data_IF_514680525751
#
_entry.id   IF_514680525751
#
_cell.length_a   1.000
_cell.length_b   1.000
_cell.length_c   1.000
_cell.angle_alpha   90.00
_cell.angle_beta   90.00
_cell.angle_gamma   90.00
#
_symmetry.space_group_name_H-M   'P 1'
#
loop_
_entity.id
_entity.type
_entity.pdbx_description
1 polymer ?
#
# COMPACT_ATOMS: atom_id res chain seq x y z
N UNK A 1 60.22 27.79 -81.53
CA UNK A 1 60.23 27.37 -80.32
C UNK A 1 59.87 28.33 -79.04
N UNK A 2 58.35 27.58 -78.51
CA UNK A 2 57.46 28.60 -77.39
C UNK A 2 57.59 27.43 -76.61
N UNK A 3 57.23 28.37 -75.07
CA UNK A 3 57.28 27.90 -73.88
C UNK A 3 57.70 27.28 -72.89
N UNK A 4 57.16 27.57 -71.39
CA UNK A 4 57.99 27.01 -70.41
C UNK A 4 58.97 28.16 -69.52
N UNK A 5 59.28 28.70 -68.71
CA UNK A 5 58.22 28.50 -66.84
C UNK A 5 58.50 29.85 -66.29
N UNK A 6 56.89 30.27 -66.13
CA UNK A 6 56.80 30.94 -64.69
C UNK A 6 56.17 30.21 -63.52
N UNK A 7 56.45 30.35 -62.59
CA UNK A 7 55.88 29.81 -61.54
C UNK A 7 56.41 29.55 -60.34
N UNK A 8 56.82 29.73 -59.64
CA UNK A 8 57.71 29.78 -58.46
C UNK A 8 57.56 30.64 -57.21
N UNK A 9 55.85 31.68 -57.37
CA UNK A 9 56.19 32.22 -55.99
C UNK A 9 54.65 31.91 -55.48
N UNK A 10 53.89 31.08 -56.00
CA UNK A 10 52.21 30.96 -55.55
C UNK A 10 52.18 29.42 -54.63
N UNK A 11 53.57 29.22 -54.06
CA UNK A 11 53.16 27.99 -52.91
C UNK A 11 53.67 28.40 -51.50
N UNK A 12 54.12 29.39 -51.29
CA UNK A 12 54.19 29.65 -49.81
C UNK A 12 52.65 30.09 -49.06
N UNK A 13 52.08 30.72 -49.52
CA UNK A 13 50.94 31.53 -49.26
C UNK A 13 49.93 30.32 -49.13
N UNK A 14 49.67 29.72 -49.98
CA UNK A 14 48.93 28.76 -50.18
C UNK A 14 49.29 27.53 -48.45
N UNK A 15 50.09 27.56 -48.00
CA UNK A 15 50.09 26.32 -46.45
C UNK A 15 50.60 27.31 -45.33
N UNK A 16 50.16 28.60 -45.41
CA UNK A 16 50.22 29.13 -43.96
C UNK A 16 48.74 29.38 -43.66
N UNK A 17 47.89 29.27 -45.61
CA UNK A 17 46.05 29.88 -45.05
C UNK A 17 45.88 28.04 -44.90
N UNK A 18 46.31 27.10 -45.04
CA UNK A 18 45.99 26.09 -45.03
C UNK A 18 46.37 25.73 -43.39
N UNK A 19 47.38 25.95 -43.23
CA UNK A 19 47.67 25.57 -41.76
C UNK A 19 47.10 26.65 -40.60
N UNK A 20 47.15 27.73 -41.31
CA UNK A 20 45.62 28.64 -40.16
C UNK A 20 44.38 28.26 -40.00
N UNK A 21 44.10 27.44 -41.16
CA UNK A 21 42.31 26.94 -41.21
C UNK A 21 42.63 25.86 -40.73
N UNK A 22 43.71 24.71 -40.16
CA UNK A 22 43.74 23.63 -39.62
C UNK A 22 43.39 24.06 -38.11
N UNK A 23 44.34 24.63 -37.73
CA UNK A 23 44.92 25.39 -36.51
C UNK A 23 42.75 25.88 -36.07
N UNK A 24 42.41 26.48 -37.12
CA UNK A 24 40.88 26.70 -36.34
C UNK A 24 39.67 25.75 -36.16
N UNK A 25 40.32 24.80 -37.35
CA UNK A 25 39.54 23.49 -37.25
C UNK A 25 39.71 22.57 -36.20
N UNK A 26 40.52 22.53 -35.90
CA UNK A 26 41.34 21.63 -34.53
C UNK A 26 40.51 22.47 -32.75
N UNK A 27 40.50 23.95 -33.03
CA UNK A 27 39.78 24.65 -31.91
C UNK A 27 38.54 24.68 -31.82
N UNK A 28 37.97 24.42 -33.09
CA UNK A 28 36.76 24.36 -33.38
C UNK A 28 36.19 22.91 -32.89
N UNK A 29 36.69 21.90 -33.21
CA UNK A 29 36.33 20.35 -33.08
C UNK A 29 37.19 20.54 -31.21
N UNK A 30 37.66 20.66 -30.55
CA UNK A 30 38.54 20.79 -29.54
C UNK A 30 37.27 21.64 -28.50
N UNK A 31 37.07 22.78 -29.24
CA UNK A 31 35.45 23.44 -28.25
C UNK A 31 34.22 23.00 -28.56
N UNK A 32 33.94 22.02 -29.66
CA UNK A 32 32.54 21.56 -29.61
C UNK A 32 33.06 19.85 -28.71
N UNK A 33 33.95 19.14 -28.56
CA UNK A 33 34.29 18.00 -28.18
C UNK A 33 33.88 18.73 -26.35
N UNK A 34 34.09 19.66 -25.79
CA UNK A 34 34.47 20.31 -24.57
C UNK A 34 33.02 20.78 -24.13
N UNK A 35 31.92 20.95 -25.27
CA UNK A 35 30.45 21.26 -24.75
C UNK A 35 29.99 19.92 -24.93
N UNK A 36 30.17 18.78 -25.82
CA UNK A 36 29.63 17.65 -25.78
C UNK A 36 29.46 17.07 -24.64
N UNK A 37 30.20 17.46 -23.53
CA UNK A 37 30.58 16.39 -21.52
C UNK A 37 29.02 17.20 -20.95
N UNK A 38 28.26 18.47 -21.11
CA UNK A 38 27.12 18.74 -20.74
C UNK A 38 25.75 17.73 -21.12
N UNK A 39 25.98 17.53 -21.75
CA UNK A 39 24.83 16.43 -22.81
C UNK A 39 25.52 14.76 -22.34
N UNK A 40 25.72 14.39 -21.36
CA UNK A 40 25.15 13.01 -20.97
C UNK A 40 24.47 12.33 -21.16
N UNK A 41 23.61 11.37 -21.91
CA UNK A 41 22.64 10.32 -21.79
C UNK A 41 22.39 9.34 -20.91
N UNK A 42 21.54 10.13 -19.79
CA UNK A 42 20.73 9.01 -18.62
C UNK A 42 19.86 10.13 -17.72
N UNK A 43 19.33 9.56 -16.99
CA UNK A 43 18.48 10.73 -15.90
C UNK A 43 19.78 10.82 -14.93
N UNK A 44 19.41 12.22 -14.27
CA UNK A 44 19.87 12.58 -12.84
C UNK A 44 19.28 13.80 -12.49
N UNK A 45 19.14 13.50 -11.15
CA UNK A 45 19.01 15.23 -10.25
C UNK A 45 19.46 16.27 -10.05
N UNK A 46 18.79 17.04 -10.32
CA UNK A 46 19.57 18.28 -10.54
C UNK A 46 19.39 19.21 -9.11
N UNK A 47 19.59 20.28 -8.59
CA UNK A 47 19.36 20.78 -7.30
C UNK A 47 17.98 21.64 -7.29
N UNK A 48 17.84 21.59 -8.29
CA UNK A 48 16.74 22.57 -8.64
C UNK A 48 15.25 21.32 -9.48
N UNK A 49 15.03 20.22 -8.97
CA UNK A 49 14.10 19.11 -9.30
C UNK A 49 13.08 19.97 -9.89
N UNK A 50 12.49 19.96 -10.84
CA UNK A 50 11.15 20.64 -11.16
C UNK A 50 10.46 19.03 -11.92
N UNK A 51 8.63 19.22 -11.68
CA UNK A 51 7.81 18.66 -12.30
C UNK A 51 6.95 19.53 -13.50
N UNK A 52 6.87 18.70 -14.29
CA UNK A 52 6.35 19.94 -15.79
C UNK A 52 5.04 19.22 -15.65
N UNK A 53 4.11 20.08 -14.92
CA UNK A 53 2.32 19.92 -14.65
C UNK A 53 1.97 20.76 -16.17
N UNK A 54 0.99 19.77 -16.82
CA UNK A 54 0.18 20.12 -17.88
C UNK A 54 -0.84 20.41 -17.55
N UNK A 55 -1.61 21.70 -17.58
CA UNK A 55 -2.88 21.98 -17.27
C UNK A 55 -3.69 21.04 -18.22
N UNK A 56 -4.64 20.38 -17.94
CA UNK A 56 -5.96 20.23 -18.78
C UNK A 56 -5.93 20.85 -20.32
N UNK A 57 -5.58 22.06 -20.36
CA UNK A 57 -5.90 22.92 -21.49
C UNK A 57 -4.74 22.30 -22.66
N UNK A 58 -4.86 21.80 -24.02
CA UNK A 58 -3.63 21.02 -24.67
C UNK A 58 -2.82 22.21 -25.16
N UNK A 59 -2.99 23.75 -25.06
CA UNK A 59 -2.42 24.77 -26.06
C UNK A 59 -1.15 25.22 -24.43
N UNK A 60 -1.68 24.98 -22.89
CA UNK A 60 -0.37 26.07 -22.14
C UNK A 60 0.54 25.05 -21.70
N UNK A 61 1.69 26.26 -22.22
CA UNK A 61 3.10 25.16 -21.89
C UNK A 61 3.08 24.75 -20.10
N UNK A 62 3.95 23.26 -20.35
CA UNK A 62 4.07 22.94 -19.12
C UNK A 62 4.77 23.66 -18.04
N UNK A 63 3.88 23.65 -16.66
CA UNK A 63 4.66 24.93 -15.78
C UNK A 63 5.50 23.78 -14.71
N UNK A 64 6.65 24.39 -14.78
CA UNK A 64 7.43 23.61 -13.65
C UNK A 64 7.43 23.92 -12.29
N UNK A 65 6.95 22.90 -11.80
CA UNK A 65 7.14 23.13 -10.21
C UNK A 65 8.38 22.93 -9.23
N UNK A 66 8.57 23.74 -8.89
CA UNK A 66 9.83 23.12 -7.60
C UNK A 66 9.34 22.00 -7.08
N UNK A 67 10.11 21.60 -6.38
CA UNK A 67 10.17 20.39 -5.64
C UNK A 67 11.28 20.43 -4.94
N UNK A 68 11.13 20.49 -3.19
CA UNK A 68 12.27 20.82 -2.41
C UNK A 68 12.77 19.51 -2.48
N UNK A 69 13.97 19.56 -2.40
CA UNK A 69 14.73 18.33 -1.81
C UNK A 69 15.47 18.47 0.11
N UNK A 70 14.88 17.29 0.73
CA UNK A 70 15.10 17.68 2.14
C UNK A 70 15.95 16.40 2.12
N UNK A 71 16.91 16.82 3.18
CA UNK A 71 18.12 15.87 3.69
C UNK A 71 17.55 14.44 4.42
N UNK A 72 17.68 13.47 4.43
CA UNK A 72 17.69 12.36 5.13
C UNK A 72 18.38 12.94 6.38
N UNK A 73 17.88 13.00 7.95
CA UNK A 73 18.73 13.17 9.27
C UNK A 73 17.54 12.48 10.29
N UNK A 74 18.22 12.38 11.25
CA UNK A 74 17.41 11.65 12.61
C UNK A 74 16.23 12.59 13.07
N UNK A 75 16.46 14.35 13.10
CA UNK A 75 15.42 15.02 12.97
C UNK A 75 13.89 14.44 12.70
N UNK A 76 13.98 14.70 10.99
CA UNK A 76 13.18 14.16 10.18
C UNK A 76 12.79 12.90 10.37
N UNK A 77 13.47 11.96 10.50
CA UNK A 77 13.07 10.24 10.77
C UNK A 77 11.94 10.67 12.39
N UNK A 78 12.65 10.91 13.35
CA UNK A 78 11.71 11.31 14.24
C UNK A 78 10.46 12.16 14.07
N UNK A 79 10.53 12.90 13.03
CA UNK A 79 9.66 14.04 12.93
C UNK A 79 8.37 12.96 12.10
N UNK A 80 8.84 12.36 11.50
CA UNK A 80 7.59 11.26 10.09
C UNK A 80 7.30 10.19 11.18
N UNK A 81 8.44 9.95 11.95
CA UNK A 81 7.84 8.51 13.22
C UNK A 81 6.64 9.31 14.24
N UNK A 82 6.68 10.59 14.48
CA UNK A 82 5.86 10.83 15.27
C UNK A 82 4.44 11.64 14.84
N UNK A 83 4.50 12.24 13.54
CA UNK A 83 3.28 12.05 12.92
C UNK A 83 2.69 10.89 12.17
N UNK A 84 3.17 9.83 12.24
CA UNK A 84 2.68 8.34 11.83
C UNK A 84 2.13 8.00 13.43
N UNK A 85 2.57 7.84 14.61
CA UNK A 85 1.94 7.48 15.77
C UNK A 85 0.53 7.99 15.98
N UNK A 86 0.89 9.82 16.00
CA UNK A 86 -0.29 10.69 16.15
C UNK A 86 -1.87 10.23 15.15
N UNK A 87 -1.34 9.78 13.67
CA UNK A 87 -2.27 9.75 12.95
C UNK A 87 -3.25 8.31 13.27
N UNK A 88 -2.47 7.14 13.97
CA UNK A 88 -2.31 5.48 14.02
C UNK A 88 -3.54 5.83 15.56
N UNK A 89 -2.92 6.26 16.25
CA UNK A 89 -3.83 6.57 17.84
C UNK A 89 -5.31 7.01 17.65
N UNK A 90 -5.15 8.53 16.40
CA UNK A 90 -6.40 9.22 16.58
C UNK A 90 -7.77 7.94 15.46
N UNK A 91 -7.09 7.13 14.67
CA UNK A 91 -7.99 6.61 13.99
C UNK A 91 -8.08 5.02 15.35
N UNK A 92 -7.66 4.63 15.69
CA UNK A 92 -8.16 3.64 16.76
C UNK A 92 -8.60 4.17 17.79
N UNK A 93 -8.66 4.94 18.52
CA UNK A 93 -9.48 5.93 19.51
C UNK A 93 -10.87 5.85 18.76
N UNK A 94 -11.11 6.38 17.54
CA UNK A 94 -12.31 6.47 17.04
C UNK A 94 -13.31 5.33 16.69
N UNK A 95 -12.48 3.89 16.77
CA UNK A 95 -12.96 2.51 16.18
C UNK A 95 -13.16 2.24 17.85
N UNK A 96 -12.05 2.27 18.51
CA UNK A 96 -12.55 1.70 20.28
C UNK A 96 -13.84 1.86 20.80
N UNK A 97 -14.60 1.22 20.69
CA UNK A 97 -15.99 0.44 21.10
C UNK A 97 -16.61 -0.44 22.57
N UNK A 98 -16.81 0.27 23.30
CA UNK A 98 -17.39 -0.17 24.48
C UNK A 98 -18.03 -1.65 23.45
N UNK A 99 -17.91 -2.85 24.07
CA UNK A 99 -19.16 -4.00 23.74
C UNK A 99 -20.36 -4.03 23.74
N UNK A 100 -21.02 -4.06 23.04
CA UNK A 100 -22.47 -3.92 23.19
C UNK A 100 -23.30 -4.91 23.05
N UNK A 101 -23.58 -5.69 24.02
CA UNK A 101 -25.05 -7.03 24.39
C UNK A 101 -25.57 -7.51 22.67
N UNK A 102 -25.59 -8.54 22.73
CA UNK A 102 -26.27 -9.17 21.20
C UNK A 102 -27.56 -8.65 21.00
N UNK A 103 -28.33 -7.62 19.89
CA UNK A 103 -29.76 -7.47 20.10
C UNK A 103 -30.45 -8.81 19.02
N UNK A 104 -31.45 -9.64 19.40
CA UNK A 104 -31.81 -10.42 18.31
C UNK A 104 -32.85 -9.56 17.06
N UNK A 105 -32.18 -9.68 15.58
CA UNK A 105 -32.58 -9.03 14.51
C UNK A 105 -33.23 -10.56 13.53
N UNK A 106 -34.00 -9.93 11.97
CA UNK A 106 -34.66 -10.55 11.18
C UNK A 106 -33.72 -11.87 10.95
N UNK A 107 -34.38 -12.98 11.10
CA UNK A 107 -33.89 -13.93 10.45
C UNK A 107 -33.62 -15.09 11.56
N UNK A 108 -32.82 -14.51 13.11
CA UNK A 108 -32.39 -15.38 14.03
C UNK A 108 -33.20 -16.22 14.16
N UNK A 109 -32.99 -17.73 15.49
CA UNK A 109 -33.34 -18.35 15.57
C UNK A 109 -33.71 -18.64 17.06
N UNK A 110 -34.61 -18.65 17.19
CA UNK A 110 -35.01 -18.67 18.90
C UNK A 110 -34.93 -20.19 19.49
N UNK A 111 -34.52 -20.71 20.07
CA UNK A 111 -35.10 -22.00 20.92
C UNK A 111 -35.99 -21.46 22.32
N UNK A 112 -37.02 -22.10 22.45
CA UNK A 112 -38.24 -21.39 23.59
C UNK A 112 -38.30 -23.02 24.61
N UNK A 113 -38.15 -23.05 25.79
CA UNK A 113 -38.71 -23.85 26.58
C UNK A 113 -39.36 -23.24 27.39
N UNK A 114 -40.78 -23.91 27.61
CA UNK A 114 -42.00 -23.54 28.95
C UNK A 114 -41.70 -24.82 29.73
N UNK A 115 -41.36 -24.72 30.94
CA UNK A 115 -41.41 -25.91 31.58
C UNK A 115 -42.60 -26.28 32.13
N UNK A 116 -42.96 -27.62 32.40
CA UNK A 116 -43.75 -28.06 32.52
C UNK A 116 -44.79 -28.40 31.35
N UNK A 117 -44.91 -28.09 30.41
CA UNK A 117 -45.37 -27.79 28.75
C UNK A 117 -44.88 -28.19 27.80
N UNK A 118 -44.60 -29.75 27.87
CA UNK A 118 -44.03 -30.71 26.74
C UNK A 118 -44.92 -30.45 25.53
N UNK A 119 -45.67 -29.69 25.14
CA UNK A 119 -46.72 -29.58 24.31
C UNK A 119 -46.08 -28.28 23.34
N UNK A 120 -45.02 -27.18 23.58
CA UNK A 120 -43.96 -26.02 23.20
C UNK A 120 -43.30 -27.02 22.46
N UNK A 121 -42.61 -27.80 23.11
CA UNK A 121 -41.40 -28.83 22.55
C UNK A 121 -41.81 -29.61 21.46
N UNK A 122 -43.26 -30.10 21.98
CA UNK A 122 -43.69 -30.93 20.42
C UNK A 122 -44.03 -30.23 19.55
N UNK A 123 -44.40 -28.80 19.06
CA UNK A 123 -45.06 -27.45 18.43
C UNK A 123 -43.59 -27.47 17.66
N UNK A 124 -42.62 -27.46 18.07
CA UNK A 124 -41.22 -26.62 16.94
C UNK A 124 -41.15 -27.84 15.87
N UNK A 125 -40.89 -27.41 14.93
CA UNK A 125 -40.65 -28.50 13.80
C UNK A 125 -40.18 -29.09 13.85
N UNK A 126 -40.44 -30.70 13.53
CA UNK A 126 -40.18 -31.84 13.75
C UNK A 126 -38.66 -31.90 13.30
N UNK A 127 -37.49 -31.72 13.98
CA UNK A 127 -35.96 -32.63 12.93
C UNK A 127 -36.07 -34.38 13.23
N UNK A 128 -36.46 -34.64 12.43
CA UNK A 128 -35.84 -36.32 12.45
C UNK A 128 -34.02 -36.16 11.87
N UNK A 129 -33.24 -36.31 12.95
CA UNK A 129 -32.25 -35.94 12.88
C UNK A 129 -31.27 -34.21 13.19
N UNK A 130 -30.05 -34.76 13.83
CA UNK A 130 -29.16 -33.67 14.38
C UNK A 130 -28.45 -33.00 12.76
N UNK A 131 -28.55 -31.77 12.50
CA UNK A 131 -28.13 -31.42 11.31
C UNK A 131 -26.66 -31.76 11.03
N UNK A 132 -27.13 -32.30 10.21
CA UNK A 132 -25.80 -32.95 9.18
C UNK A 132 -25.02 -32.12 8.33
N UNK A 133 -25.53 -31.17 7.94
CA UNK A 133 -24.71 -30.20 7.06
C UNK A 133 -25.50 -29.00 7.49
N UNK A 134 -24.28 -27.63 7.56
CA UNK A 134 -24.36 -26.66 7.58
C UNK A 134 -25.46 -25.65 7.44
N UNK A 135 -26.27 -26.18 6.25
CA UNK A 135 -27.21 -25.64 5.36
C UNK A 135 -28.88 -26.28 6.30
N UNK A 136 -28.78 -26.97 6.82
CA UNK A 136 -29.76 -28.01 7.43
C UNK A 136 -30.68 -27.37 8.53
N UNK A 137 -32.02 -26.77 8.33
CA UNK A 137 -32.41 -25.95 9.40
C UNK A 137 -32.07 -26.15 10.66
N UNK A 138 -32.21 -25.19 11.49
CA UNK A 138 -32.14 -25.40 12.87
C UNK A 138 -33.54 -25.21 13.76
N UNK A 139 -33.99 -26.52 14.53
CA UNK A 139 -35.05 -26.60 15.32
C UNK A 139 -35.29 -24.94 16.18
N UNK A 140 -36.52 -24.34 15.75
CA UNK A 140 -36.51 -23.17 16.60
C UNK A 140 -37.70 -22.10 16.19
N UNK A 141 -37.98 -21.50 16.61
CA UNK A 141 -38.64 -20.14 16.06
C UNK A 141 -38.11 -19.05 15.76
N UNK A 142 -38.27 -18.43 14.37
CA UNK A 142 -37.44 -17.20 13.74
C UNK A 142 -38.13 -16.27 13.72
N UNK A 143 -37.19 -15.61 13.68
CA UNK A 143 -37.57 -13.74 13.98
C UNK A 143 -37.80 -13.66 12.33
N UNK A 144 -39.05 -13.44 11.97
CA UNK A 144 -39.82 -12.88 10.63
C UNK A 144 -39.23 -11.74 10.03
N UNK A 145 -39.35 -11.38 8.64
CA UNK A 145 -39.08 -10.28 8.32
C UNK A 145 -39.99 -7.96 8.55
N UNK A 146 -40.88 -8.91 9.61
CA UNK A 146 -41.67 -7.92 10.05
C UNK A 146 -40.90 -7.90 11.90
N UNK A 147 -40.05 -8.58 12.03
CA UNK A 147 -38.70 -8.29 13.26
C UNK A 147 -39.65 -9.08 14.50
N UNK A 148 -41.21 -9.71 14.31
CA UNK A 148 -41.50 -10.85 14.87
C UNK A 148 -41.28 -11.91 15.17
N UNK A 149 -41.43 -12.65 16.26
CA UNK A 149 -41.87 -14.50 16.30
C UNK A 149 -42.88 -14.67 16.73
N UNK A 150 -43.29 -15.74 15.82
CA UNK A 150 -44.36 -16.30 15.90
C UNK A 150 -44.76 -17.73 17.20
N UNK A 151 -45.50 -17.32 18.10
CA UNK A 151 -45.28 -18.05 19.48
C UNK A 151 -46.85 -18.71 19.66
N UNK A 152 -46.97 -20.43 20.43
CA UNK A 152 -48.35 -20.96 19.83
C UNK A 152 -48.88 -19.57 21.10
N UNK A 153 -50.51 -19.69 21.37
CA UNK A 153 -51.56 -18.88 22.04
C UNK A 153 -50.93 -17.43 22.50
N UNK A 154 -49.93 -16.94 22.12
CA UNK A 154 -49.89 -15.46 22.22
C UNK A 154 -49.81 -14.49 20.57
N UNK A 155 -49.35 -15.55 19.61
CA UNK A 155 -49.53 -14.97 18.51
C UNK A 155 -48.17 -14.13 17.93
N UNK A 156 -48.54 -13.30 17.53
CA UNK A 156 -46.82 -12.21 17.33
C UNK A 156 -46.33 -11.39 17.99
N UNK A 157 -45.45 -11.71 18.70
CA UNK A 157 -44.42 -11.23 19.66
C UNK A 157 -43.10 -10.21 19.05
N UNK A 158 -43.21 -8.82 18.64
CA UNK A 158 -42.12 -7.83 18.41
C UNK A 158 -40.87 -8.27 19.42
N UNK A 159 -39.44 -8.81 18.22
CA UNK A 159 -38.69 -8.86 19.45
C UNK A 159 -37.42 -8.42 18.40
N UNK A 160 -37.72 -7.74 17.24
CA UNK A 160 -35.92 -6.84 16.92
C UNK A 160 -35.78 -5.79 17.58
N UNK A 161 -34.24 -5.91 18.02
CA UNK A 161 -33.74 -4.76 18.21
C UNK A 161 -33.26 -5.31 20.19
N UNK A 162 -34.47 -6.15 20.67
CA UNK A 162 -34.30 -6.81 21.80
C UNK A 162 -33.21 -7.43 21.80
N UNK A 163 -33.39 -7.62 23.59
CA UNK A 163 -32.25 -8.76 24.16
C UNK A 163 -32.98 -9.87 24.83
N UNK A 164 -31.98 -10.99 24.46
CA UNK A 164 -32.83 -12.14 24.64
C UNK A 164 -33.58 -12.22 26.35
N UNK A 165 -32.77 -11.71 27.52
CA UNK A 165 -33.58 -11.27 28.52
C UNK A 165 -34.79 -10.47 28.61
N UNK A 166 -35.01 -9.59 27.65
CA UNK A 166 -35.88 -9.09 27.73
C UNK A 166 -37.47 -9.64 26.83
N UNK A 167 -36.85 -10.54 25.98
CA UNK A 167 -38.13 -11.37 25.05
C UNK A 167 -38.15 -12.76 25.92
N UNK A 168 -37.41 -13.03 26.79
CA UNK A 168 -37.72 -14.00 28.48
C UNK A 168 -38.87 -13.23 29.10
N UNK A 169 -38.74 -12.29 29.58
CA UNK A 169 -39.80 -11.28 30.63
C UNK A 169 -41.38 -11.07 29.42
N UNK A 170 -41.46 -10.42 28.70
CA UNK A 170 -42.48 -10.07 27.62
C UNK A 170 -43.01 -11.32 26.93
N UNK A 171 -42.17 -12.71 26.71
CA UNK A 171 -42.84 -13.61 26.52
C UNK A 171 -43.40 -14.31 27.84
N UNK A 172 -42.84 -14.32 29.35
CA UNK A 172 -43.68 -14.52 30.47
C UNK A 172 -44.78 -14.23 30.68
N UNK A 173 -44.51 -12.34 30.79
CA UNK A 173 -45.65 -11.79 31.01
C UNK A 173 -47.11 -11.74 29.97
N UNK A 174 -46.64 -12.47 28.44
CA UNK A 174 -47.62 -12.72 27.22
C UNK A 174 -48.54 -13.97 27.99
N UNK A 175 -47.37 -15.11 28.17
CA UNK A 175 -48.19 -16.12 28.41
C UNK A 175 -49.29 -16.70 30.03
N UNK A 176 -48.58 -15.82 30.75
CA UNK A 176 -49.35 -15.99 31.99
C UNK A 176 -50.80 -14.99 32.34
N UNK A 177 -51.11 -14.68 30.67
CA UNK A 177 -53.11 -14.46 30.28
C UNK A 177 -53.60 -15.69 30.30
N UNK A 178 -52.50 -17.31 29.81
CA UNK A 178 -53.54 -18.68 29.61
C UNK A 178 -52.64 -19.56 30.30
N UNK A 179 -51.70 -19.32 30.70
CA UNK A 179 -50.88 -20.38 31.74
C UNK A 179 -50.96 -19.60 33.29
N UNK A 180 -50.58 -20.99 34.09
CA UNK A 180 -50.06 -20.72 35.73
C UNK A 180 -48.48 -20.44 36.00
N UNK A 181 -48.31 -18.93 36.30
CA UNK A 181 -47.29 -19.21 36.62
C UNK A 181 -45.85 -19.68 35.42
N UNK A 182 -46.00 -19.32 34.23
CA UNK A 182 -45.32 -19.86 33.65
C UNK A 182 -43.59 -20.21 33.66
N UNK A 183 -42.49 -21.05 33.65
CA UNK A 183 -41.82 -20.53 33.61
C UNK A 183 -40.76 -21.06 32.02
N UNK A 184 -39.73 -19.78 31.74
CA UNK A 184 -39.60 -19.49 30.34
C UNK A 184 -38.24 -19.40 30.04
N UNK A 185 -37.82 -20.22 29.86
CA UNK A 185 -36.12 -19.52 29.10
C UNK A 185 -35.73 -20.01 27.49
N UNK A 186 -35.34 -18.44 27.43
CA UNK A 186 -34.99 -18.25 25.48
C UNK A 186 -33.53 -18.72 25.70
N UNK A 187 -33.71 -19.31 24.61
CA UNK A 187 -32.27 -18.97 23.78
C UNK A 187 -31.98 -19.06 22.07
N UNK A 188 -30.92 -18.13 21.87
CA UNK A 188 -30.45 -18.09 20.52
C UNK A 188 -30.34 -19.18 19.65
N UNK A 189 -30.87 -19.83 18.94
CA UNK A 189 -30.30 -21.19 18.73
C UNK A 189 -29.40 -20.97 17.39
N UNK A 190 -29.93 -20.34 16.56
CA UNK A 190 -28.91 -19.66 15.39
C UNK A 190 -28.86 -18.39 15.05
N UNK A 191 -27.92 -17.51 15.30
CA UNK A 191 -26.85 -15.94 15.43
C UNK A 191 -27.30 -16.31 13.26
N UNK A 192 -27.99 -15.41 12.48
CA UNK A 192 -28.14 -15.09 11.75
C UNK A 192 -28.53 -13.83 10.98
N UNK A 193 -28.59 -12.43 11.70
CA UNK A 193 -29.49 -11.36 11.59
C UNK A 193 -28.01 -10.75 11.30
N UNK A 194 -26.76 -10.69 12.42
CA UNK A 194 -26.25 -9.84 12.04
C UNK A 194 -24.28 -10.96 11.42
N UNK A 195 -23.75 -9.75 10.34
CA UNK A 195 -22.90 -10.65 10.09
C UNK A 195 -21.93 -9.28 9.46
N UNK A 196 -20.69 -9.84 9.58
CA UNK A 196 -19.15 -9.08 9.33
C UNK A 196 -18.52 -9.95 7.74
N UNK A 197 -17.77 -9.07 7.45
CA UNK A 197 -17.35 -9.58 6.12
C UNK A 197 -15.61 -9.46 5.75
N UNK A 198 -14.96 -10.46 6.01
CA UNK A 198 -13.27 -10.66 5.45
C UNK A 198 -12.97 -10.87 4.30
N UNK A 199 -12.21 -10.09 4.12
CA UNK A 199 -11.83 -10.05 2.26
C UNK A 199 -10.68 -10.21 1.81
N UNK A 200 -9.91 -10.10 0.69
CA UNK A 200 -8.57 -10.05 0.70
C UNK A 200 -7.42 -10.95 0.87
N UNK A 201 -6.31 -10.97 1.49
CA UNK A 201 -5.03 -11.60 1.74
C UNK A 201 -5.31 -12.48 3.08
N UNK A 202 -6.19 -13.27 3.48
CA UNK A 202 -6.80 -13.93 4.56
C UNK A 202 -6.71 -15.37 3.59
N UNK A 203 -6.40 -16.96 4.27
CA UNK A 203 -6.63 -18.04 4.19
C UNK A 203 -7.93 -18.60 3.67
N UNK A 204 -9.15 -18.28 4.52
CA UNK A 204 -10.16 -18.07 4.31
C UNK A 204 -11.61 -16.65 4.25
N UNK A 205 -11.53 -16.34 3.02
CA UNK A 205 -12.02 -14.98 2.77
C UNK A 205 -14.01 -15.62 3.07
N UNK A 206 -14.58 -14.38 3.68
CA UNK A 206 -15.92 -14.54 3.36
C UNK A 206 -16.84 -13.85 4.70
N UNK A 207 -18.35 -14.48 4.93
CA UNK A 207 -18.90 -13.57 6.07
C UNK A 207 -18.99 -14.52 7.12
N UNK A 208 -18.68 -13.80 8.37
CA UNK A 208 -18.77 -14.41 9.42
C UNK A 208 -19.60 -13.54 10.75
N UNK A 209 -20.38 -14.25 10.76
CA UNK A 209 -21.55 -13.90 11.65
C UNK A 209 -21.03 -13.76 13.12
N UNK A 210 -21.82 -12.61 13.63
CA UNK A 210 -21.82 -12.03 15.13
C UNK A 210 -23.12 -13.03 15.98
N UNK A 211 -22.38 -12.98 16.66
CA UNK A 211 -22.90 -13.64 18.69
C UNK A 211 -23.33 -13.18 19.27
N UNK A 212 -23.07 -13.56 20.42
CA UNK A 212 -23.24 -12.64 22.01
C UNK A 212 -22.26 -12.46 22.69
N UNK A 213 -21.00 -13.10 22.11
CA UNK A 213 -19.49 -12.71 22.20
C UNK A 213 -19.03 -11.50 21.15
N UNK A 214 -18.95 -10.49 21.89
CA UNK A 214 -17.75 -9.40 20.76
C UNK A 214 -17.01 -10.24 20.10
N UNK A 215 -17.15 -9.75 18.50
CA UNK A 215 -16.52 -10.01 17.67
C UNK A 215 -15.17 -9.19 18.00
N UNK A 216 -14.00 -9.34 17.90
CA UNK A 216 -12.97 -8.26 17.60
C UNK A 216 -12.31 -8.34 16.33
N UNK A 217 -11.50 -7.28 15.88
CA UNK A 217 -10.84 -7.37 14.79
C UNK A 217 -9.83 -8.47 14.48
N UNK A 218 -9.35 -8.83 15.51
CA UNK A 218 -8.25 -9.99 15.69
C UNK A 218 -8.89 -11.48 15.25
N UNK A 219 -9.88 -11.17 16.36
CA UNK A 219 -10.97 -12.74 16.49
C UNK A 219 -11.77 -12.92 14.73
N UNK A 220 -11.80 -11.91 14.06
CA UNK A 220 -12.11 -12.31 12.58
C UNK A 220 -11.31 -12.42 12.09
N UNK A 221 -9.70 -11.90 12.18
CA UNK A 221 -8.37 -12.31 11.04
C UNK A 221 -8.81 -13.90 11.57
N UNK A 222 -8.67 -14.40 13.15
CA UNK A 222 -8.20 -15.77 13.36
C UNK A 222 -9.32 -16.14 12.58
N UNK A 223 -10.48 -16.18 12.69
CA UNK A 223 -11.30 -17.34 12.37
C UNK A 223 -11.49 -17.40 10.86
N UNK A 224 -11.06 -16.27 9.85
CA UNK A 224 -10.39 -16.21 8.34
C UNK A 224 -9.60 -16.91 7.71
N UNK A 225 -8.99 -18.06 9.37
CA UNK A 225 -7.64 -18.65 8.91
C UNK A 225 -6.30 -18.06 9.10
N UNK A 226 -6.76 -17.10 9.47
CA UNK A 226 -5.17 -15.83 10.06
C UNK A 226 -5.01 -15.41 8.35
N UNK A 227 -3.81 -14.37 8.79
CA UNK A 227 -3.26 -13.62 7.23
C UNK A 227 -2.70 -14.59 6.21
N UNK A 228 -2.39 -14.72 5.02
CA UNK A 228 -2.18 -14.90 3.97
C UNK A 228 -0.56 -15.00 3.76
N UNK A 229 0.63 -15.62 3.17
CA UNK A 229 1.58 -15.59 3.18
C UNK A 229 2.00 -14.09 2.39
N UNK A 230 1.38 -13.49 1.63
CA UNK A 230 1.18 -12.13 0.42
C UNK A 230 0.14 -11.15 1.46
N UNK A 231 -0.02 -11.07 2.54
CA UNK A 231 -0.74 -10.36 3.54
C UNK A 231 -0.10 -8.89 3.70
N UNK A 232 -0.64 -7.69 3.87
CA UNK A 232 0.23 -6.79 4.45
C UNK A 232 -0.48 -6.38 5.55
N UNK A 233 -0.11 -6.55 6.97
CA UNK A 233 -0.52 -6.72 8.19
C UNK A 233 -0.49 -5.02 8.55
N UNK A 234 0.14 -4.13 7.53
CA UNK A 234 0.25 -2.87 8.30
C UNK A 234 -0.77 -1.83 7.32
N UNK A 235 -1.47 -2.58 6.09
CA UNK A 235 -2.24 -2.25 5.58
C UNK A 235 -3.99 -2.68 5.37
N UNK A 236 -4.39 -2.70 6.19
CA UNK A 236 -5.81 -3.02 6.48
C UNK A 236 -6.78 -2.03 6.54
N UNK A 237 -8.01 -2.08 5.82
CA UNK A 237 -9.45 -1.06 5.88
C UNK A 237 -10.32 -1.90 6.44
N UNK A 238 -10.64 -1.54 7.44
CA UNK A 238 -11.85 -1.51 7.78
C UNK A 238 -13.43 -0.59 7.33
N UNK A 239 -14.09 -0.73 6.51
CA UNK A 239 -15.04 -0.54 5.95
C UNK A 239 -16.53 -0.44 6.76
N UNK A 240 -16.89 0.77 7.41
CA UNK A 240 -17.78 0.73 8.49
C UNK A 240 -18.64 1.73 8.45
N UNK A 241 -20.19 1.91 8.17
CA UNK A 241 -21.18 2.82 7.86
C UNK A 241 -20.66 3.87 6.21
N UNK A 242 -20.08 3.02 5.26
CA UNK A 242 -19.73 3.72 4.50
C UNK A 242 -18.80 4.23 4.33
N UNK A 243 -18.13 4.66 5.68
CA UNK A 243 -16.44 5.23 5.73
C UNK A 243 -15.29 4.09 5.93
N UNK A 244 -13.63 4.23 5.60
CA UNK A 244 -12.85 3.82 5.44
C UNK A 244 -11.97 3.82 6.56
N UNK A 245 -11.71 2.81 7.20
CA UNK A 245 -10.55 3.45 8.61
C UNK A 245 -9.30 2.48 8.16
N UNK A 246 -8.73 3.16 7.70
CA UNK A 246 -7.31 2.12 7.73
C UNK A 246 -6.54 1.86 9.03
N UNK A 247 -6.11 0.89 8.89
CA UNK A 247 -5.42 -0.06 10.17
C UNK A 247 -4.12 -0.70 10.02
N UNK A 248 -3.60 -0.30 10.62
CA UNK A 248 -1.78 -0.63 11.07
C UNK A 248 -1.73 -1.78 11.98
N UNK A 249 -1.61 -2.94 12.08
CA UNK A 249 -1.42 -3.79 13.19
C UNK A 249 -0.25 -3.78 13.95
N UNK A 250 0.64 -3.95 13.00
CA UNK A 250 2.14 -3.68 13.71
C UNK A 250 2.35 -2.60 14.74
N UNK A 251 1.80 -1.57 13.91
CA UNK A 251 1.93 -0.46 14.75
C UNK A 251 1.08 0.22 15.88
N UNK A 252 0.25 -0.48 16.16
CA UNK A 252 -1.19 -0.32 16.76
C UNK A 252 -0.28 -1.07 18.10
N UNK A 253 0.20 -2.24 17.85
CA UNK A 253 0.86 -2.87 18.55
C UNK A 253 1.99 -2.25 19.30
N UNK A 254 3.07 -1.95 18.50
CA UNK A 254 4.18 -0.85 19.14
C UNK A 254 3.81 0.70 19.75
N UNK A 255 2.72 0.79 19.75
CA UNK A 255 2.02 1.94 20.25
C UNK A 255 0.97 1.45 21.44
N UNK A 256 1.46 0.40 21.64
CA UNK A 256 1.02 -0.86 23.36
C UNK A 256 -0.77 -1.12 22.99
N UNK A 257 -1.46 -0.44 21.76
CA UNK A 257 -2.61 -1.04 21.64
C UNK A 257 -3.32 -2.41 20.81
N UNK A 258 -4.27 -2.71 21.62
CA UNK A 258 -4.59 -4.01 21.11
C UNK A 258 -5.49 -3.88 19.98
N UNK A 259 -5.28 -4.76 18.84
CA UNK A 259 -6.38 -4.61 17.67
C UNK A 259 -7.04 -5.74 18.38
N UNK A 260 -7.31 -6.24 19.38
CA UNK A 260 -8.65 -6.67 20.35
C UNK A 260 -9.27 -5.65 21.18
N UNK A 261 -9.31 -4.56 20.86
CA UNK A 261 -10.03 -3.71 21.52
C UNK A 261 -10.67 -2.90 20.13
N UNK A 262 -10.46 -2.81 19.02
CA UNK A 262 -11.42 -3.24 18.29
C UNK A 262 -13.00 -3.68 17.95
N UNK A 263 -13.65 -3.75 18.73
CA UNK A 263 -15.18 -4.15 17.66
C UNK A 263 -15.70 -4.28 17.05
N UNK A 264 -16.29 -5.28 15.98
CA UNK A 264 -17.01 -5.16 15.12
C UNK A 264 -18.21 -5.45 15.22
N UNK A 265 -18.39 -4.80 14.39
CA UNK A 265 -20.63 -4.24 14.04
C UNK A 265 -21.04 -4.99 12.80
N UNK A 266 -22.29 -4.90 12.91
CA UNK A 266 -22.84 -5.68 11.72
C UNK A 266 -22.85 -4.69 10.50
N UNK A 267 -22.42 -5.10 9.36
CA UNK A 267 -21.97 -4.51 8.21
C UNK A 267 -20.65 -4.46 7.95
N UNK A 268 -19.88 -4.52 8.46
CA UNK A 268 -18.45 -4.22 9.16
C UNK A 268 -17.90 -5.09 7.33
N UNK A 269 -16.73 -4.49 6.84
CA UNK A 269 -16.20 -4.99 5.83
C UNK A 269 -14.56 -4.92 6.09
N UNK A 270 -14.11 -5.99 6.59
CA UNK A 270 -12.56 -5.86 6.66
C UNK A 270 -12.06 -6.62 5.03
N UNK A 271 -10.99 -5.51 4.78
CA UNK A 271 -9.95 -6.05 3.57
C UNK A 271 -8.65 -6.08 4.20
N UNK A 272 -8.21 -6.84 4.10
CA UNK A 272 -6.56 -6.89 3.98
C UNK A 272 -5.75 -7.21 2.61
N UNK A 273 -5.03 -6.12 2.55
CA UNK A 273 -4.24 -5.88 1.20
C UNK A 273 -3.44 -6.56 0.81
N UNK A 274 -3.34 -7.17 -0.30
CA UNK A 274 -2.01 -7.58 -0.34
C UNK A 274 -0.56 -6.56 -0.51
N UNK A 275 0.42 -7.09 -0.28
CA UNK A 275 1.91 -6.56 -0.24
C UNK A 275 2.38 -5.94 -1.43
N UNK A 276 2.55 -6.96 -2.53
CA UNK A 276 2.67 -6.81 -3.82
C UNK A 276 2.07 -5.52 -4.36
N UNK A 277 0.40 -5.26 -4.04
CA UNK A 277 0.09 -3.70 -4.06
C UNK A 277 0.89 -2.48 -3.60
N UNK A 278 1.58 -2.84 -2.89
CA UNK A 278 2.53 -1.82 -2.17
C UNK A 278 4.08 -1.81 -2.29
N UNK A 279 4.29 -2.47 -3.69
CA UNK A 279 5.62 -2.30 -3.93
C UNK A 279 6.65 -0.72 -4.02
N UNK A 280 7.48 -0.81 -3.53
CA UNK A 280 8.44 0.70 -3.66
C UNK A 280 9.29 0.36 -5.29
N UNK A 281 9.48 1.36 -6.33
CA UNK A 281 10.10 0.91 -7.17
C UNK A 281 11.47 1.96 -6.95
N UNK A 282 12.50 0.56 -7.34
CA UNK A 282 14.01 1.37 -7.08
C UNK A 282 14.52 1.54 -8.73
N UNK A 283 15.60 2.06 -8.50
CA UNK A 283 15.95 2.91 -10.10
C UNK A 283 17.47 3.32 -10.28
N UNK A 284 17.82 3.12 -11.41
CA UNK A 284 19.13 4.25 -11.35
C UNK A 284 20.30 2.98 -11.20
N UNK A 285 21.94 3.68 -10.65
CA UNK A 285 22.47 2.35 -10.39
C UNK A 285 22.65 1.65 -9.33
N UNK A 286 21.71 0.43 -9.51
CA UNK A 286 21.96 -0.48 -8.33
C UNK A 286 22.47 -1.67 -9.29
N UNK A 287 22.82 -2.67 -8.84
CA UNK A 287 22.92 -4.24 -9.07
C UNK A 287 21.67 -4.47 -10.19
N UNK A 288 20.54 -4.63 -9.51
CA UNK A 288 19.35 -5.07 -9.84
C UNK A 288 17.79 -4.22 -9.38
N UNK A 289 18.01 -3.27 -10.62
CA UNK A 289 16.81 -2.32 -10.93
C UNK A 289 15.29 -3.40 -10.62
N UNK A 290 14.56 -2.86 -9.09
CA UNK A 290 13.63 -3.82 -9.25
C UNK A 290 12.50 -3.37 -8.78
N UNK A 291 11.15 -3.79 -8.65
CA UNK A 291 10.04 -3.59 -7.25
C UNK A 291 10.59 -4.49 -6.07
N UNK A 292 11.17 -3.39 -4.66
CA UNK A 292 11.16 -3.80 -3.53
C UNK A 292 9.84 -3.84 -2.69
N UNK A 293 9.74 -5.36 -2.17
CA UNK A 293 8.51 -5.35 -1.60
C UNK A 293 8.52 -5.35 -0.07
N UNK A 294 7.55 -4.54 0.45
CA UNK A 294 7.49 -4.48 2.00
C UNK A 294 7.43 -5.96 2.79
N UNK A 295 7.82 -5.94 4.05
CA UNK A 295 8.12 -7.43 5.10
C UNK A 295 5.94 -7.22 5.12
N UNK A 296 5.95 -8.55 5.60
CA UNK A 296 4.54 -9.15 6.21
C UNK A 296 3.98 -7.73 7.07
N UNK A 297 5.09 -7.50 8.15
CA UNK A 297 4.52 -6.68 8.81
C UNK A 297 4.46 -4.93 7.84
N UNK A 298 4.61 -4.50 6.59
CA UNK A 298 4.48 -3.77 5.90
C UNK A 298 5.70 -2.74 6.09
N UNK A 299 6.41 -3.19 6.34
CA UNK A 299 8.03 -2.50 6.76
C UNK A 299 8.72 -2.93 5.61
N UNK A 300 9.47 -1.34 4.92
CA UNK A 300 10.31 -1.52 3.70
C UNK A 300 11.09 0.18 4.60
N UNK A 301 12.03 -0.43 4.43
CA UNK A 301 13.52 0.65 4.82
C UNK A 301 13.73 1.09 3.55
N UNK A 302 14.84 2.32 3.68
CA UNK A 302 15.66 2.89 2.44
C UNK A 302 16.64 1.76 1.72
N UNK A 303 17.27 0.84 3.03
CA UNK A 303 18.43 0.22 3.53
C UNK A 303 17.65 -1.32 2.80
N UNK A 304 16.32 -1.72 3.42
CA UNK A 304 15.82 -2.75 2.63
C UNK A 304 15.72 -3.01 1.05
N UNK A 305 15.17 -1.46 0.42
CA UNK A 305 14.87 -1.60 -0.89
C UNK A 305 16.53 -1.74 -1.74
N UNK A 306 16.93 -0.64 -1.65
CA UNK A 306 18.69 -0.96 -1.48
C UNK A 306 19.15 -2.58 -1.66
N UNK A 307 19.03 -3.40 -0.55
CA UNK A 307 19.70 -4.44 -0.46
C UNK A 307 18.83 -5.37 -1.81
N UNK A 308 17.21 -5.51 -1.67
CA UNK A 308 16.55 -6.23 -2.16
C UNK A 308 16.76 -6.12 -3.70
N UNK A 309 17.75 -4.57 -4.78
CA UNK A 309 17.87 -3.67 -5.47
C UNK A 309 19.28 -4.46 -5.55
N UNK A 310 19.41 -5.56 -5.16
CA UNK A 310 21.05 -5.79 -5.33
C UNK A 310 21.83 -4.65 -4.77
N UNK A 311 21.91 -4.17 -4.45
CA UNK A 311 22.88 -2.67 -3.68
C UNK A 311 23.23 -1.90 -4.50
N UNK A 312 24.06 -0.91 -4.37
CA UNK A 312 24.43 -0.23 -5.58
C UNK A 312 25.63 -0.78 -6.23
N UNK A 313 25.94 -0.05 -7.45
CA UNK A 313 27.07 -1.08 -8.55
C UNK A 313 27.66 -0.51 -8.26
N UNK A 314 29.04 -1.00 -7.53
CA UNK A 314 30.35 -0.13 -7.27
C UNK A 314 31.06 0.37 -8.47
N UNK A 315 30.53 0.30 -9.71
CA UNK A 315 31.51 0.88 -10.45
C UNK A 315 30.99 2.06 -11.28
N UNK A 316 29.12 2.25 -11.37
CA UNK A 316 28.78 3.28 -11.50
C UNK A 316 27.87 4.12 -11.06
N UNK A 317 27.71 3.42 -9.18
CA UNK A 317 26.93 4.09 -8.42
C UNK A 317 27.61 5.38 -8.19
N UNK A 318 27.23 6.82 -7.91
CA UNK A 318 27.11 7.50 -6.99
C UNK A 318 26.55 7.40 -5.25
N UNK A 319 27.17 7.12 -4.53
CA UNK A 319 26.64 6.84 -3.43
C UNK A 319 25.79 8.03 -2.18
N UNK A 320 26.60 9.05 -2.58
CA UNK A 320 26.07 10.75 -2.53
C UNK A 320 24.11 10.94 -2.69
N UNK A 321 24.28 10.15 -4.07
CA UNK A 321 23.24 10.78 -4.71
C UNK A 321 21.82 9.70 -4.47
N UNK A 322 21.29 9.34 -3.34
CA UNK A 322 20.58 8.70 -3.04
C UNK A 322 18.98 9.59 -2.95
N UNK A 323 18.41 8.99 -3.67
CA UNK A 323 17.05 9.81 -3.25
C UNK A 323 16.27 9.15 -3.18
N UNK A 324 14.79 9.45 -2.92
CA UNK A 324 13.41 9.00 -2.49
C UNK A 324 12.39 10.45 -2.94
N UNK A 325 11.93 9.66 -4.17
CA UNK A 325 10.73 10.37 -4.92
C UNK A 325 9.55 10.13 -4.31
N UNK A 326 8.96 10.40 -3.55
CA UNK A 326 7.46 10.42 -3.13
C UNK A 326 6.70 11.11 -3.58
N UNK A 327 5.41 10.60 -3.84
CA UNK A 327 4.20 10.71 -4.98
C UNK A 327 3.76 11.86 -4.04
N UNK A 328 2.35 12.76 -5.06
CA UNK A 328 1.57 14.09 -4.29
C UNK A 328 0.80 13.64 -2.94
N UNK A 329 1.07 13.82 -1.62
CA UNK A 329 0.42 13.87 -0.78
C UNK A 329 -0.19 15.70 -1.05
N UNK A 330 -1.46 15.68 -1.69
CA UNK A 330 -1.88 16.53 -2.36
C UNK A 330 -1.37 17.29 -3.68
N UNK A 331 -0.49 18.79 -3.39
CA UNK A 331 -0.27 19.75 -4.50
C UNK A 331 1.05 19.41 -4.77
N UNK A 332 2.06 18.79 -3.80
CA UNK A 332 3.51 18.48 -3.54
C UNK A 332 3.88 17.52 -3.79
N UNK A 333 4.84 17.10 -4.37
CA UNK A 333 5.77 16.18 -4.73
C UNK A 333 7.02 16.42 -3.23
N UNK A 334 7.31 15.37 -2.68
CA UNK A 334 8.59 15.29 -1.86
C UNK A 334 10.23 14.47 -1.88
N UNK A 335 10.92 15.36 -2.61
CA UNK A 335 11.89 14.46 -2.91
C UNK A 335 13.16 14.72 -1.44
N UNK A 336 13.23 13.11 -1.01
CA UNK A 336 14.28 13.05 -0.24
C UNK A 336 15.54 12.50 -0.36
N UNK A 337 16.82 13.34 -0.12
CA UNK A 337 18.20 13.00 -0.05
C UNK A 337 19.11 12.24 0.97
N UNK A 338 20.08 11.29 0.68
CA UNK A 338 20.72 10.65 1.29
C UNK A 338 22.18 10.89 0.68
N UNK A 339 23.13 11.10 1.53
CA UNK A 339 24.24 11.04 0.95
C UNK A 339 24.75 9.67 1.85
N UNK A 340 25.40 8.73 1.22
CA UNK A 340 25.50 7.53 1.80
C UNK A 340 26.51 6.65 1.58
N UNK A 341 27.56 7.85 1.15
CA UNK A 341 29.45 7.65 0.84
C UNK A 341 29.44 6.96 2.02
N UNK A 342 29.23 6.97 3.18
CA UNK A 342 29.62 6.64 4.46
C UNK A 342 29.34 5.34 5.20
N UNK A 343 29.35 4.15 5.63
CA UNK A 343 28.60 2.87 5.66
C UNK A 343 27.93 3.49 6.65
N UNK A 344 28.18 3.94 7.38
CA UNK A 344 27.29 5.14 9.01
C UNK A 344 26.22 5.43 8.29
N UNK A 345 25.96 6.25 7.50
CA UNK A 345 24.92 6.89 7.02
C UNK A 345 23.91 5.59 6.32
N UNK A 346 24.20 4.28 6.08
CA UNK A 346 23.45 3.00 6.10
C UNK A 346 22.41 3.27 7.33
N UNK A 347 22.53 3.74 8.75
CA UNK A 347 21.91 3.52 9.72
C UNK A 347 20.49 4.74 9.17
N UNK A 348 20.95 5.69 8.99
CA UNK A 348 19.70 6.52 8.48
C UNK A 348 18.84 6.38 7.39
N UNK A 349 19.22 5.23 6.43
CA UNK A 349 18.88 4.72 5.46
C UNK A 349 17.73 3.35 5.83
N UNK A 350 18.40 2.87 7.26
CA UNK A 350 18.06 1.34 7.79
C UNK A 350 16.67 2.26 9.40
N UNK A 351 16.92 3.31 9.18
CA UNK A 351 15.60 3.87 9.63
C UNK A 351 14.04 4.68 9.59
N UNK A 352 14.56 5.10 7.89
CA UNK A 352 13.69 6.07 7.24
C UNK A 352 13.10 4.91 6.05
N UNK A 353 11.84 4.87 7.18
CA UNK A 353 10.80 3.83 6.49
C UNK A 353 10.40 4.59 5.28
N UNK A 354 10.18 3.96 3.50
CA UNK A 354 9.37 3.95 2.50
C UNK A 354 7.84 3.89 2.30
N UNK A 355 7.23 4.17 1.33
CA UNK A 355 5.47 4.56 1.45
C UNK A 355 5.54 3.67 0.00
N UNK A 356 4.43 2.63 -0.19
CA UNK A 356 3.80 2.32 -0.87
C UNK A 356 4.03 3.50 -2.52
N UNK A 357 4.61 2.91 -3.29
CA UNK A 357 4.62 3.63 -4.81
C UNK A 357 5.67 4.84 -4.23
N UNK A 358 6.62 5.04 -3.51
CA UNK A 358 8.09 5.81 -3.44
C UNK A 358 8.83 5.32 -4.60
N UNK A 359 9.89 5.79 -5.70
CA UNK A 359 10.71 5.75 -6.10
C UNK A 359 11.90 6.04 -5.48
N UNK A 360 13.01 4.92 -5.25
CA UNK A 360 14.47 5.12 -5.15
C UNK A 360 14.80 5.18 -6.22
N UNK A 361 15.80 6.08 -6.25
CA UNK A 361 17.03 6.31 -7.34
C UNK A 361 18.47 6.48 -6.56
N UNK A 362 18.92 6.31 -7.35
CA UNK A 362 20.57 5.96 -7.41
C UNK A 362 20.88 6.74 -8.17
N UNK A 363 21.64 7.99 -8.76
CA UNK A 363 22.71 8.83 -9.32
C UNK A 363 23.82 8.40 -10.14
N UNK A 364 24.38 8.07 -11.07
CA UNK A 364 25.45 7.60 -11.41
C UNK A 364 26.52 8.40 -11.28
N UNK A 365 27.87 8.39 -10.83
CA UNK A 365 29.12 8.90 -10.64
C UNK A 365 29.27 9.84 -12.13
N UNK A 366 29.92 10.88 -11.97
CA UNK A 366 30.30 11.18 -13.49
C UNK A 366 31.38 11.36 -13.82
N UNK A 367 31.82 10.13 -13.64
CA UNK A 367 33.25 9.47 -14.88
C UNK A 367 32.75 8.15 -15.36
N UNK A 368 31.14 7.48 -15.32
CA UNK A 368 30.97 6.70 -15.71
C UNK A 368 29.70 7.52 -16.89
N UNK A 369 29.23 8.77 -16.64
CA UNK A 369 28.60 9.43 -17.48
C UNK A 369 29.16 10.16 -18.81
N UNK A 370 30.91 10.53 -18.09
CA UNK A 370 31.49 10.63 -19.73
C UNK A 370 32.00 9.41 -20.39
N UNK A 371 32.24 8.55 -19.30
CA UNK A 371 32.63 7.19 -20.16
C UNK A 371 31.56 6.52 -21.24
N UNK A 372 30.19 6.93 -21.00
CA UNK A 372 29.11 6.55 -21.28
C UNK A 372 28.99 7.44 -22.80
N UNK A 373 29.20 8.51 -22.74
CA UNK A 373 29.21 9.65 -23.99
C UNK A 373 30.27 8.78 -24.91
N UNK A 374 32.00 8.60 -24.38
CA UNK A 374 32.96 8.13 -25.27
C UNK A 374 32.56 6.90 -26.00
N UNK A 375 31.56 5.67 -25.39
CA UNK A 375 31.31 4.67 -25.70
C UNK A 375 30.46 4.90 -27.02
N UNK A 376 29.51 5.67 -26.93
CA UNK A 376 28.69 6.11 -28.22
C UNK A 376 29.69 7.01 -29.25
N UNK A 377 30.67 7.54 -28.86
CA UNK A 377 31.52 7.91 -30.30
C UNK A 377 32.64 6.67 -30.31
N UNK A 378 32.67 5.62 -29.97
CA UNK A 378 33.84 4.26 -30.09
C UNK A 378 33.38 4.00 -31.94
N UNK A 379 32.30 3.85 -32.43
CA UNK A 379 32.00 3.95 -33.50
C UNK A 379 32.42 4.73 -34.69
N UNK A 380 32.10 6.10 -34.37
CA UNK A 380 32.20 6.84 -35.38
C UNK A 380 33.99 6.74 -35.31
N UNK A 381 34.50 7.02 -34.43
CA UNK A 381 35.70 6.85 -34.42
C UNK A 381 36.76 5.68 -34.95
N UNK A 382 35.99 4.65 -34.86
CA UNK A 382 36.80 3.25 -35.49
C UNK A 382 36.12 3.27 -36.94
N UNK A 383 35.45 3.92 -37.62
CA UNK A 383 34.83 4.15 -38.78
C UNK A 383 35.93 5.14 -39.85
N UNK A 384 35.94 6.30 -38.91
CA UNK A 384 36.82 7.28 -39.48
C UNK A 384 38.18 6.42 -39.30
N UNK A 385 38.96 5.70 -38.42
CA UNK A 385 39.89 5.14 -38.05
C UNK A 385 40.78 4.33 -39.40
N UNK A 386 39.88 3.60 -39.62
CA UNK A 386 39.58 2.44 -40.80
C UNK A 386 39.18 3.23 -41.98
N UNK A 387 38.42 4.29 -42.29
CA UNK A 387 38.43 4.93 -43.81
C UNK A 387 39.86 5.51 -43.96
N UNK A 388 40.56 5.97 -42.46
CA UNK A 388 41.99 6.69 -42.90
C UNK A 388 43.05 5.73 -43.10
N UNK A 389 43.03 4.31 -43.10
CA UNK A 389 43.87 3.33 -43.05
C UNK A 389 43.42 2.83 -44.59
N UNK A 390 42.12 2.99 -44.93
CA UNK A 390 41.86 2.21 -46.34
C UNK A 390 42.53 3.46 -47.52
N UNK A 391 42.19 4.61 -46.83
CA UNK A 391 42.58 5.94 -48.25
C UNK A 391 44.25 5.59 -48.48
N UNK A 392 44.74 5.01 -47.65
CA UNK A 392 46.08 5.43 -47.55
C UNK A 392 46.82 3.93 -47.95
#
# INVERSE_FOLDING_TARGET
MRHFREGWFATSTIWIVVCRGARLFSLVVLCATAAACAVAPGMRMTKSATLPVTEADKNSPATELPVPITDINLSLIAQLRDAAQKTANEQTQKLTAQPSAYTLGVGDVLQITVWDHPEFAAAQPPQSQAPTRASDPIAGFVVDESGNLQFPFIGALHVEGERIEQVQRDLKRALVKVFVDPQVTVRIASYRAKQVYVDGEVHTPGSLTLNDIPMTLYEAINRAGGFSPTADQSRLVLVRNGRSYPLNLPQMLDSGQSPSNIILQSGDLLRVVSRDENGVFVMGEVNKPATALPMRDGRLTLSDAISQAGSFNTSSADAAQLYVIRGLTGTSSQVFHLDAHSPVSMLLANQFELQPKDIVYVDGNGLVRFNRVLTLLLPALNAGLTAAIVTK
#
